data_IF_281020384225
#
_entry.id   IF_281020384225
#
_cell.length_a   1.000
_cell.length_b   1.000
_cell.length_c   1.000
_cell.angle_alpha   90.00
_cell.angle_beta   90.00
_cell.angle_gamma   90.00
#
_symmetry.space_group_name_H-M   'P 1'
#
loop_
_entity.id
_entity.type
_entity.pdbx_description
1 polymer ?
#
# COMPACT_ATOMS: atom_id res chain seq x y z
N UNK A 1 8.83 -27.61 -16.51
CA UNK A 1 8.27 -25.89 -14.96
C UNK A 1 8.31 -24.91 -16.20
N UNK A 2 7.29 -24.02 -15.46
CA UNK A 2 7.20 -23.05 -16.06
C UNK A 2 8.33 -21.96 -15.49
N UNK A 3 8.74 -20.91 -16.62
CA UNK A 3 9.55 -19.91 -16.56
C UNK A 3 9.18 -18.83 -16.70
N UNK A 4 9.77 -17.85 -16.33
CA UNK A 4 9.30 -16.44 -16.63
C UNK A 4 10.80 -15.79 -15.83
N UNK A 5 11.13 -14.63 -17.22
CA UNK A 5 12.44 -13.91 -17.39
C UNK A 5 12.21 -12.70 -17.86
N UNK A 6 13.41 -11.88 -16.92
CA UNK A 6 12.63 -10.44 -17.31
C UNK A 6 11.80 -9.82 -16.60
N UNK A 7 11.18 -9.13 -18.10
CA UNK A 7 9.79 -8.87 -17.85
C UNK A 7 8.20 -9.64 -17.94
N UNK A 8 8.73 -10.65 -18.06
CA UNK A 8 7.60 -11.78 -18.06
C UNK A 8 7.00 -12.14 -16.49
N UNK A 9 5.83 -12.25 -16.76
CA UNK A 9 5.21 -13.29 -15.73
C UNK A 9 4.28 -14.23 -15.63
N UNK A 10 4.10 -14.82 -14.75
CA UNK A 10 3.06 -15.92 -15.00
C UNK A 10 2.32 -15.75 -14.15
N UNK A 11 0.60 -16.03 -14.55
CA UNK A 11 -0.14 -15.15 -13.89
C UNK A 11 -1.18 -16.49 -13.91
N UNK A 12 -1.47 -16.79 -12.60
CA UNK A 12 -2.28 -18.04 -12.35
C UNK A 12 -3.96 -17.32 -11.52
N UNK A 13 -4.94 -17.75 -12.09
CA UNK A 13 -6.39 -17.29 -11.44
C UNK A 13 -7.10 -18.69 -11.32
N UNK A 14 -7.56 -18.36 -10.44
CA UNK A 14 -8.20 -19.51 -9.47
C UNK A 14 -9.57 -19.01 -9.39
N UNK A 15 -10.76 -19.70 -10.07
CA UNK A 15 -12.08 -19.30 -9.67
C UNK A 15 -12.75 -20.55 -8.86
N UNK A 16 -12.82 -19.95 -7.53
CA UNK A 16 -13.99 -20.41 -6.57
C UNK A 16 -15.42 -20.11 -6.62
N UNK A 17 -15.83 -19.69 -7.77
CA UNK A 17 -17.49 -19.88 -8.44
C UNK A 17 -17.94 -21.62 -8.02
N UNK A 18 -17.25 -22.32 -9.01
CA UNK A 18 -17.45 -23.83 -8.50
C UNK A 18 -18.01 -24.05 -7.10
N UNK A 19 -17.00 -23.62 -6.01
CA UNK A 19 -17.20 -24.29 -4.82
C UNK A 19 -18.25 -23.84 -4.23
N UNK A 20 -19.28 -25.23 -3.88
CA UNK A 20 -20.69 -25.18 -3.16
C UNK A 20 -20.61 -25.01 -1.25
N UNK A 21 -19.31 -25.32 -0.98
CA UNK A 21 -19.13 -25.82 0.50
C UNK A 21 -18.78 -24.11 1.15
N UNK A 22 -18.84 -24.57 2.58
CA UNK A 22 -18.16 -22.67 3.35
C UNK A 22 -16.75 -22.75 3.51
N UNK A 23 -15.90 -21.82 2.62
CA UNK A 23 -14.76 -21.19 2.68
C UNK A 23 -14.23 -20.85 3.85
N UNK A 24 -13.66 -21.34 4.17
CA UNK A 24 -12.27 -20.36 5.54
C UNK A 24 -11.28 -20.09 5.06
N UNK A 25 -10.24 -20.83 4.09
CA UNK A 25 -8.96 -20.79 4.03
C UNK A 25 -9.23 -20.85 2.62
N UNK A 26 -8.22 -20.12 2.27
CA UNK A 26 -7.51 -20.77 0.15
C UNK A 26 -6.34 -20.52 0.36
N UNK A 27 -5.31 -21.38 0.03
CA UNK A 27 -3.86 -21.20 0.11
C UNK A 27 -3.66 -22.22 -1.61
N UNK A 28 -2.69 -21.21 -1.99
CA UNK A 28 -1.83 -22.00 -2.69
C UNK A 28 -0.61 -22.33 -3.04
N UNK A 29 0.00 -23.20 -3.03
CA UNK A 29 0.99 -24.28 -3.27
C UNK A 29 2.16 -24.15 -4.08
N UNK A 30 2.78 -23.88 -4.14
CA UNK A 30 4.50 -23.89 -5.23
C UNK A 30 5.51 -24.19 -5.28
N UNK A 31 6.20 -24.70 -5.68
CA UNK A 31 7.56 -25.06 -5.84
C UNK A 31 9.07 -23.97 -6.80
N UNK A 32 9.52 -23.28 -6.03
CA UNK A 32 9.94 -22.15 -6.86
C UNK A 32 11.86 -22.21 -6.68
N UNK A 33 12.64 -21.73 -7.09
CA UNK A 33 13.77 -21.47 -7.21
C UNK A 33 14.34 -19.94 -7.86
N UNK A 34 15.16 -19.58 -7.97
CA UNK A 34 16.04 -18.20 -8.03
C UNK A 34 15.70 -17.25 -7.81
N UNK A 35 16.10 -15.79 -8.44
CA UNK A 35 15.04 -14.55 -8.36
C UNK A 35 14.10 -15.01 -8.35
N UNK A 36 12.92 -14.82 -7.41
CA UNK A 36 11.65 -14.73 -7.70
C UNK A 36 11.07 -13.59 -6.83
N UNK A 37 9.39 -12.94 -7.44
CA UNK A 37 8.77 -12.72 -6.15
C UNK A 37 7.45 -12.90 -6.82
N UNK A 38 6.46 -13.10 -5.58
CA UNK A 38 5.20 -13.99 -5.79
C UNK A 38 4.51 -12.86 -5.25
N UNK A 39 3.19 -12.59 -5.89
CA UNK A 39 2.30 -11.83 -5.79
C UNK A 39 0.81 -12.32 -5.53
N UNK A 40 0.11 -11.67 -4.66
CA UNK A 40 -1.23 -12.45 -4.35
C UNK A 40 -2.12 -11.23 -4.59
N UNK A 41 -3.26 -11.49 -5.19
CA UNK A 41 -4.70 -10.26 -5.31
C UNK A 41 -5.84 -11.59 -5.10
N UNK A 42 -7.08 -10.51 -5.17
CA UNK A 42 -8.29 -11.19 -4.74
C UNK A 42 -9.28 -10.74 -5.62
N UNK A 43 -9.57 -11.06 -6.64
CA UNK A 43 -10.80 -10.44 -7.51
C UNK A 43 -12.38 -10.59 -6.02
N UNK A 44 -13.30 -9.68 -6.43
CA UNK A 44 -14.51 -9.85 -6.09
C UNK A 44 -15.73 -9.40 -6.90
N UNK A 45 -16.52 -10.71 -7.28
CA UNK A 45 -17.49 -10.54 -8.26
C UNK A 45 -18.91 -10.25 -7.49
N UNK A 46 -19.74 -9.72 -8.15
CA UNK A 46 -21.08 -9.92 -7.32
C UNK A 46 -22.03 -11.04 -7.95
N UNK A 47 -21.71 -11.52 -9.58
CA UNK A 47 -22.21 -12.12 -10.11
C UNK A 47 -22.00 -13.59 -9.02
N UNK A 48 -23.24 -14.10 -9.15
CA UNK A 48 -23.39 -15.47 -8.50
C UNK A 48 -22.96 -16.66 -9.20
N UNK A 49 -22.44 -16.58 -10.30
CA UNK A 49 -22.17 -17.68 -11.39
C UNK A 49 -20.09 -17.34 -11.11
N UNK A 50 -19.96 -16.51 -10.62
CA UNK A 50 -18.56 -16.17 -11.03
C UNK A 50 -17.86 -16.57 -12.21
N UNK A 51 -16.90 -16.75 -12.37
CA UNK A 51 -15.58 -17.07 -13.56
C UNK A 51 -15.70 -15.96 -14.85
N UNK A 52 -14.52 -16.18 -15.62
CA UNK A 52 -14.30 -15.40 -16.48
C UNK A 52 -15.49 -14.99 -17.61
N UNK A 53 -15.78 -13.82 -17.41
CA UNK A 53 -16.75 -13.44 -18.64
C UNK A 53 -16.64 -13.51 -19.88
N UNK A 54 -17.27 -14.44 -20.67
CA UNK A 54 -17.03 -14.57 -22.03
C UNK A 54 -18.05 -13.92 -22.67
N UNK A 55 -19.02 -12.95 -22.51
CA UNK A 55 -19.59 -12.48 -23.35
C UNK A 55 -19.00 -10.63 -23.00
N UNK A 56 -18.33 -10.43 -22.61
CA UNK A 56 -17.16 -8.82 -22.31
C UNK A 56 -18.06 -7.88 -21.93
N UNK A 57 -18.72 -8.08 -20.72
CA UNK A 57 -19.24 -6.70 -19.83
C UNK A 57 -18.12 -6.62 -19.00
N UNK A 58 -18.41 -5.26 -19.13
CA UNK A 58 -17.59 -3.89 -18.39
C UNK A 58 -16.41 -4.46 -17.33
N UNK A 59 -15.36 -3.68 -17.42
CA UNK A 59 -13.79 -3.92 -16.54
C UNK A 59 -14.50 -4.66 -15.14
N UNK A 60 -15.28 -4.15 -14.31
CA UNK A 60 -15.82 -4.20 -13.14
C UNK A 60 -15.58 -5.65 -12.85
N UNK A 61 -15.92 -6.75 -13.70
CA UNK A 61 -15.42 -8.29 -13.14
C UNK A 61 -14.09 -8.63 -12.90
N UNK A 62 -13.08 -7.93 -13.54
CA UNK A 62 -11.56 -7.96 -13.17
C UNK A 62 -10.88 -7.14 -11.97
N UNK A 63 -11.48 -5.98 -11.50
CA UNK A 63 -11.13 -5.63 -10.36
C UNK A 63 -10.64 -6.34 -9.00
N UNK A 64 -9.56 -6.39 -9.01
CA UNK A 64 -8.81 -7.19 -8.34
C UNK A 64 -8.29 -6.23 -7.01
N UNK A 65 -8.22 -6.93 -5.76
CA UNK A 65 -7.54 -5.75 -4.52
C UNK A 65 -6.15 -5.64 -4.96
N UNK A 66 -5.29 -4.77 -4.28
CA UNK A 66 -4.04 -4.30 -4.64
C UNK A 66 -3.17 -5.82 -4.81
N UNK A 67 -2.06 -6.06 -5.59
CA UNK A 67 -1.39 -6.71 -5.44
C UNK A 67 -0.44 -6.77 -4.31
N UNK A 68 -0.57 -8.06 -3.05
CA UNK A 68 0.32 -7.84 -1.95
C UNK A 68 1.81 -8.66 -2.24
N UNK A 69 3.16 -8.61 -2.19
CA UNK A 69 3.91 -9.61 -2.25
C UNK A 69 3.41 -10.44 -1.17
N UNK A 70 3.51 -11.87 -1.62
CA UNK A 70 3.32 -12.93 -0.57
C UNK A 70 4.51 -13.67 -0.39
N UNK A 71 5.54 -14.11 -1.34
CA UNK A 71 6.63 -14.22 -0.93
C UNK A 71 7.77 -13.45 -1.94
N UNK A 72 9.24 -13.53 -1.49
CA UNK A 72 9.90 -12.90 -2.43
C UNK A 72 11.63 -13.64 -2.29
N UNK A 73 12.70 -13.94 -2.78
CA UNK A 73 13.41 -14.67 -2.60
C UNK A 73 14.55 -13.15 -1.69
N UNK A 74 15.62 -13.89 -1.31
CA UNK A 74 16.64 -13.00 -0.59
C UNK A 74 17.95 -12.89 -1.75
N UNK A 75 17.99 -11.64 -2.44
CA UNK A 75 18.91 -11.51 -3.32
C UNK A 75 18.60 -11.46 -4.81
N UNK A 76 19.37 -12.12 -6.05
CA UNK A 76 19.57 -12.54 -7.10
C UNK A 76 20.43 -13.73 -7.22
N UNK A 77 19.65 -14.54 -6.49
CA UNK A 77 19.46 -16.57 -6.96
C UNK A 77 19.38 -16.58 -8.65
N UNK A 78 20.87 -17.52 -8.97
CA UNK A 78 20.82 -17.71 -10.40
C UNK A 78 21.09 -19.15 -10.75
N UNK A 79 21.37 -19.84 -9.69
CA UNK A 79 21.79 -21.62 -9.87
C UNK A 79 20.85 -22.36 -9.31
N UNK A 80 19.88 -22.09 -9.09
CA UNK A 80 18.33 -23.30 -8.60
C UNK A 80 18.92 -23.47 -7.00
N UNK A 81 20.24 -22.85 -6.29
CA UNK A 81 20.58 -23.22 -5.10
C UNK A 81 19.62 -23.47 -3.97
N UNK A 82 18.60 -22.18 -4.30
CA UNK A 82 17.15 -22.07 -3.13
C UNK A 82 15.78 -22.83 -3.43
N UNK A 83 15.96 -23.52 -4.15
CA UNK A 83 14.29 -24.35 -4.69
C UNK A 83 13.98 -24.88 -3.19
N UNK A 84 12.63 -23.84 -3.03
CA UNK A 84 11.50 -24.18 -1.78
C UNK A 84 10.12 -24.35 -2.26
N UNK A 85 9.31 -25.05 -1.08
CA UNK A 85 8.12 -25.15 -1.77
C UNK A 85 7.52 -23.79 -0.66
N UNK A 86 6.34 -22.97 -1.31
CA UNK A 86 5.62 -22.56 -0.95
C UNK A 86 4.15 -22.43 -0.50
N UNK A 87 3.99 -22.18 0.97
CA UNK A 87 2.27 -22.17 0.52
C UNK A 87 2.04 -20.09 0.67
N UNK A 88 0.98 -20.14 -0.27
CA UNK A 88 0.64 -18.39 -0.19
C UNK A 88 -1.09 -18.60 0.20
N UNK A 89 -1.45 -17.76 1.44
CA UNK A 89 -2.64 -17.60 1.81
C UNK A 89 -3.03 -16.76 1.00
N UNK A 90 -4.38 -16.65 1.61
CA UNK A 90 -5.14 -15.19 0.46
C UNK A 90 -6.08 -14.81 1.95
N UNK A 91 -6.28 -13.38 1.76
CA UNK A 91 -7.10 -12.29 2.82
C UNK A 91 -7.54 -11.34 2.35
N UNK A 92 -7.97 -10.71 2.50
CA UNK A 92 -7.79 -9.28 3.11
C UNK A 92 -7.08 -8.51 4.42
N UNK A 93 -6.79 -7.62 4.42
CA UNK A 93 -6.16 -7.06 5.43
C UNK A 93 -7.07 -6.08 6.20
N UNK A 94 -6.83 -6.78 7.74
CA UNK A 94 -7.75 -6.57 9.01
C UNK A 94 -7.26 -5.05 9.99
N UNK A 95 -5.98 -5.33 9.87
CA UNK A 95 -5.40 -4.04 10.22
C UNK A 95 -3.63 -3.88 10.55
N UNK A 96 -3.84 -3.09 10.33
CA UNK A 96 -2.36 -2.56 10.46
C UNK A 96 -1.82 -2.29 12.25
N UNK A 97 -0.47 -2.68 12.56
CA UNK A 97 0.31 -2.50 13.36
C UNK A 97 1.44 -1.86 13.11
N UNK A 98 1.84 -0.98 13.94
CA UNK A 98 3.25 -0.31 13.40
C UNK A 98 3.60 0.60 15.00
N UNK A 99 4.85 -0.37 15.33
CA UNK A 99 5.18 0.62 17.08
C UNK A 99 6.83 0.22 16.64
N UNK A 100 7.43 0.83 17.29
CA UNK A 100 9.07 0.90 17.34
C UNK A 100 9.41 2.02 18.37
N UNK A 101 11.02 2.16 18.32
CA UNK A 101 11.65 3.19 19.14
C UNK A 101 12.43 3.95 18.72
N UNK A 102 12.75 5.02 19.19
CA UNK A 102 13.80 5.96 18.56
C UNK A 102 15.14 6.39 19.80
N UNK A 103 15.96 6.54 19.10
CA UNK A 103 17.18 6.79 19.98
C UNK A 103 17.74 8.19 19.54
N UNK A 104 17.80 9.37 19.82
CA UNK A 104 18.99 10.52 20.54
C UNK A 104 19.92 10.51 21.45
N UNK A 105 21.23 10.70 20.77
CA UNK A 105 22.39 10.53 21.35
C UNK A 105 23.18 11.68 20.94
N UNK A 106 23.60 12.56 21.85
CA UNK A 106 24.80 14.01 21.69
C UNK A 106 25.51 13.91 22.61
N UNK A 107 26.75 13.70 22.66
CA UNK A 107 28.00 13.87 23.69
C UNK A 107 28.64 14.78 22.91
N UNK A 108 29.79 15.66 23.03
CA UNK A 108 30.96 16.28 22.92
C UNK A 108 30.88 16.55 21.38
N UNK A 109 29.32 16.72 20.92
CA UNK A 109 29.52 17.23 19.25
C UNK A 109 29.39 15.44 18.04
N UNK A 110 29.53 14.43 18.84
CA UNK A 110 29.53 13.14 18.32
C UNK A 110 28.03 12.94 18.85
N UNK A 111 27.02 13.01 17.16
CA UNK A 111 25.47 12.78 17.18
C UNK A 111 25.10 11.35 16.64
N UNK A 112 24.66 10.88 17.62
CA UNK A 112 23.54 9.53 16.63
C UNK A 112 22.28 9.83 16.71
N UNK A 113 21.77 8.98 15.91
CA UNK A 113 20.22 9.50 15.76
C UNK A 113 19.85 7.53 15.07
N UNK A 114 19.24 7.36 15.83
CA UNK A 114 18.80 5.91 15.27
C UNK A 114 17.40 5.66 15.55
N UNK A 115 16.65 4.84 14.32
CA UNK A 115 14.79 4.97 14.30
C UNK A 115 14.90 3.06 14.43
N UNK A 116 13.90 2.48 15.21
CA UNK A 116 13.83 0.91 14.86
C UNK A 116 12.60 0.76 14.82
N UNK A 117 11.41 0.37 13.76
CA UNK A 117 9.98 0.28 13.23
C UNK A 117 9.97 -0.99 12.92
N UNK A 118 8.74 -1.67 14.07
CA UNK A 118 8.28 -3.43 13.51
C UNK A 118 6.76 -2.62 12.80
N UNK A 119 6.46 -3.50 11.78
CA UNK A 119 5.44 -3.03 11.13
C UNK A 119 4.64 -4.48 10.90
N UNK A 120 3.61 -4.81 12.05
CA UNK A 120 2.09 -5.80 11.46
C UNK A 120 1.29 -5.80 10.83
N UNK A 121 1.43 -6.25 9.74
CA UNK A 121 -0.11 -6.43 8.76
C UNK A 121 -0.75 -7.75 8.80
N UNK A 122 -2.11 -7.72 9.61
CA UNK A 122 -2.78 -8.70 10.07
C UNK A 122 -3.82 -9.09 8.88
N UNK A 123 -3.69 -10.40 8.22
CA UNK A 123 -5.02 -10.76 6.98
C UNK A 123 -6.11 -11.70 7.64
N UNK A 124 -7.36 -11.49 7.07
CA UNK A 124 -8.07 -12.74 7.32
C UNK A 124 -9.09 -13.26 6.07
N UNK A 125 -9.27 -14.79 5.86
CA UNK A 125 -10.08 -14.75 4.60
C UNK A 125 -11.59 -14.78 4.59
N UNK A 126 -12.32 -13.88 3.70
CA UNK A 126 -13.52 -13.71 4.12
C UNK A 126 -14.20 -14.79 3.87
N UNK A 127 -14.40 -15.97 4.86
CA UNK A 127 -15.48 -16.89 5.58
C UNK A 127 -16.60 -17.05 4.47
N UNK A 128 -17.37 -17.80 4.01
CA UNK A 128 -18.72 -18.32 3.70
C UNK A 128 -18.87 -18.91 2.52
N UNK A 129 -19.84 -19.03 1.61
CA UNK A 129 -20.26 -19.20 0.81
C UNK A 129 -19.68 -18.33 -0.88
N UNK A 130 -18.82 -19.43 -1.48
CA UNK A 130 -18.39 -18.64 -2.57
C UNK A 130 -19.94 -18.21 -3.20
N UNK A 131 -19.61 -17.15 -4.01
CA UNK A 131 -20.30 -16.21 -5.07
C UNK A 131 -21.63 -15.85 -5.01
N UNK A 132 -21.84 -15.94 -3.15
CA UNK A 132 -23.48 -15.58 -2.62
C UNK A 132 -23.56 -14.14 -2.79
N UNK A 133 -22.56 -13.25 -3.49
CA UNK A 133 -22.40 -11.49 -3.60
C UNK A 133 -22.97 -10.82 -2.17
N UNK A 134 -23.49 -9.45 -2.81
CA UNK A 134 -22.67 -8.11 -1.37
C UNK A 134 -23.46 -8.83 -0.20
N UNK A 135 -22.82 -9.22 1.06
CA UNK A 135 -22.69 -9.15 2.36
C UNK A 135 -23.83 -8.35 2.81
N UNK A 136 -24.38 -8.20 3.59
CA UNK A 136 -25.50 -7.44 4.37
C UNK A 136 -24.55 -6.87 5.19
N UNK A 137 -23.80 -5.34 5.51
CA UNK A 137 -23.03 -4.74 6.01
C UNK A 137 -22.85 -5.27 7.23
N UNK A 138 -23.88 -4.87 7.97
CA UNK A 138 -24.11 -5.42 9.72
C UNK A 138 -25.16 -5.80 9.69
N UNK A 139 -25.45 -7.56 10.52
CA UNK A 139 -26.87 -7.84 11.09
C UNK A 139 -26.26 -7.86 12.42
N UNK A 140 -27.24 -7.22 13.65
CA UNK A 140 -27.14 -7.48 15.26
C UNK A 140 -27.47 -8.60 15.30
N UNK A 141 -26.25 -9.37 15.90
CA UNK A 141 -26.55 -10.95 16.59
C UNK A 141 -25.49 -11.86 15.60
N UNK A 142 -24.88 -10.93 14.50
CA UNK A 142 -23.64 -11.82 14.02
C UNK A 142 -22.84 -12.33 15.05
N UNK A 143 -22.58 -14.01 14.50
CA UNK A 143 -21.57 -14.38 15.29
C UNK A 143 -20.00 -13.41 14.26
N UNK A 144 -19.18 -13.99 15.21
CA UNK A 144 -18.00 -13.65 14.34
C UNK A 144 -17.29 -14.71 13.09
N UNK A 145 -16.87 -14.07 12.44
CA UNK A 145 -16.18 -14.67 11.19
C UNK A 145 -15.13 -15.48 11.17
N UNK A 146 -15.03 -16.54 11.29
CA UNK A 146 -14.13 -17.69 11.53
C UNK A 146 -13.33 -17.94 9.98
N UNK A 147 -13.16 -16.43 8.88
CA UNK A 147 -11.84 -16.76 8.07
C UNK A 147 -10.63 -17.44 8.93
N UNK A 148 -9.91 -17.99 8.38
CA UNK A 148 -8.83 -18.30 8.82
C UNK A 148 -7.98 -16.65 8.60
N UNK A 149 -6.96 -16.71 9.32
CA UNK A 149 -5.69 -15.17 10.13
C UNK A 149 -4.63 -15.53 9.62
N UNK A 150 -3.85 -14.88 9.36
CA UNK A 150 -2.45 -15.18 9.34
C UNK A 150 -1.83 -13.35 9.29
N UNK A 151 -0.42 -13.41 9.82
CA UNK A 151 0.24 -12.06 9.36
C UNK A 151 1.61 -12.26 8.66
N UNK A 152 1.28 -10.67 7.93
CA UNK A 152 3.05 -10.38 7.47
C UNK A 152 3.46 -9.08 8.68
N UNK A 153 4.90 -9.73 9.09
CA UNK A 153 5.93 -9.02 9.79
C UNK A 153 7.04 -8.56 9.22
N UNK A 154 7.35 -7.10 9.16
CA UNK A 154 8.84 -6.93 8.68
C UNK A 154 9.12 -5.49 9.81
N UNK A 155 10.28 -4.89 9.55
CA UNK A 155 10.75 -3.78 10.15
C UNK A 155 11.71 -2.80 9.10
N UNK A 156 11.90 -1.75 9.32
CA UNK A 156 12.50 -0.54 9.42
C UNK A 156 13.58 0.03 10.00
N UNK A 157 14.55 0.80 10.43
CA UNK A 157 15.42 0.94 10.51
C UNK A 157 16.37 1.89 10.15
N UNK A 158 17.14 2.74 10.71
CA UNK A 158 18.00 3.97 10.46
C UNK A 158 19.02 4.00 11.20
N UNK A 159 20.36 4.46 11.19
CA UNK A 159 21.20 4.67 12.10
C UNK A 159 21.98 6.19 11.48
N UNK A 160 22.17 7.15 11.76
CA UNK A 160 22.79 7.96 11.66
C UNK A 160 23.81 8.21 12.61
N UNK A 161 25.27 8.57 11.62
CA UNK A 161 26.03 8.94 13.15
C UNK A 161 26.81 10.36 12.66
N UNK A 162 27.14 10.98 12.98
CA UNK A 162 28.16 12.47 13.09
C UNK A 162 28.89 12.59 13.88
N UNK A 163 30.18 13.45 13.33
CA UNK A 163 31.26 14.08 14.16
C UNK A 163 31.47 15.29 13.27
N UNK A 164 31.35 16.51 14.02
CA UNK A 164 32.01 17.68 13.80
C UNK A 164 32.66 18.09 14.35
N UNK A 165 34.34 18.14 14.34
CA UNK A 165 35.49 18.88 14.63
C UNK A 165 35.70 20.27 13.63
N UNK A 166 36.05 21.36 14.35
CA UNK A 166 36.40 22.59 13.76
C UNK A 166 37.03 22.81 12.40
N UNK A 167 37.56 21.84 11.60
CA UNK A 167 37.91 21.91 10.51
C UNK A 167 38.28 20.49 9.98
N UNK A 168 37.45 19.81 10.17
CA UNK A 168 37.41 18.57 9.72
C UNK A 168 36.06 17.96 10.40
N UNK A 169 34.70 17.39 9.39
CA UNK A 169 34.07 16.22 10.22
C UNK A 169 33.56 14.79 9.33
N UNK A 170 32.95 14.04 9.96
CA UNK A 170 32.09 13.07 9.40
C UNK A 170 30.80 12.74 9.46
N UNK A 171 29.99 12.53 8.72
CA UNK A 171 28.90 11.63 8.70
C UNK A 171 28.45 10.59 7.87
N UNK A 172 27.82 9.75 8.70
CA UNK A 172 27.28 8.16 7.72
C UNK A 172 25.76 8.08 8.08
N UNK A 173 25.33 7.21 7.27
CA UNK A 173 24.13 6.82 7.52
C UNK A 173 24.24 5.05 7.04
N UNK A 174 23.35 4.51 7.59
CA UNK A 174 22.97 3.08 7.13
C UNK A 174 21.30 3.19 7.58
N UNK A 175 20.78 2.06 6.85
CA UNK A 175 19.30 2.20 6.91
C UNK A 175 18.69 0.67 6.07
N UNK A 176 17.78 0.33 6.23
CA UNK A 176 17.01 -0.98 6.19
C UNK A 176 15.93 -0.23 5.92
N UNK A 177 14.84 -1.07 4.66
CA UNK A 177 13.45 -0.99 4.57
C UNK A 177 13.56 -2.28 3.95
N UNK A 178 12.31 -2.99 5.20
CA UNK A 178 11.92 -4.32 5.14
C UNK A 178 10.99 -4.47 3.37
N UNK A 179 10.79 -5.80 3.08
CA UNK A 179 10.11 -5.68 1.39
C UNK A 179 8.99 -5.81 2.11
N UNK A 180 8.50 -6.15 3.22
CA UNK A 180 6.93 -6.33 3.86
C UNK A 180 6.68 -5.14 4.66
N UNK A 181 7.57 -4.08 4.86
CA UNK A 181 7.41 -2.64 5.41
C UNK A 181 6.55 -1.91 4.97
N UNK A 182 5.80 -1.45 5.19
CA UNK A 182 4.33 -0.89 4.33
C UNK A 182 3.79 0.23 5.72
N UNK A 183 4.04 1.46 5.92
CA UNK A 183 3.18 2.06 6.88
C UNK A 183 2.13 2.79 5.93
N UNK A 184 1.06 1.89 5.32
CA UNK A 184 -0.30 2.04 5.35
C UNK A 184 -1.11 0.88 5.11
N UNK A 185 -2.42 0.79 5.47
CA UNK A 185 -3.23 -0.24 5.58
C UNK A 185 -4.10 -0.36 3.81
N UNK A 186 -4.29 -1.48 3.47
CA UNK A 186 -4.83 -1.31 2.32
C UNK A 186 -6.95 -1.99 2.66
N UNK A 187 -7.47 -1.02 2.26
CA UNK A 187 -8.79 -1.49 3.15
C UNK A 187 -10.11 -2.09 1.60
N UNK A 188 -10.74 -3.11 1.84
CA UNK A 188 -11.50 -3.51 0.84
C UNK A 188 -12.59 -2.75 0.91
N UNK A 189 -13.14 -1.96 -0.09
CA UNK A 189 -14.51 -1.58 0.01
C UNK A 189 -15.13 -2.25 -1.28
N UNK A 190 -16.55 -3.27 -1.13
CA UNK A 190 -17.10 -3.48 -2.00
C UNK A 190 -17.82 -2.81 -3.19
N UNK A 191 -18.04 -2.78 -4.51
CA UNK A 191 -18.30 -2.19 -5.59
C UNK A 191 -20.08 -1.43 -5.03
N UNK A 192 -19.75 -0.54 -5.48
CA UNK A 192 -20.84 0.33 -5.48
C UNK A 192 -21.05 1.41 -3.73
N UNK A 193 -20.13 1.75 -3.57
CA UNK A 193 -19.62 2.60 -2.43
C UNK A 193 -18.94 3.98 -3.21
N UNK A 194 -19.55 5.04 -3.58
CA UNK A 194 -19.16 5.95 -4.56
C UNK A 194 -18.75 7.38 -3.85
N UNK A 195 -18.11 7.15 -2.71
CA UNK A 195 -18.07 8.03 -1.84
C UNK A 195 -16.62 8.34 -1.63
N UNK A 196 -16.00 6.77 -1.56
CA UNK A 196 -14.78 6.72 -0.91
C UNK A 196 -13.97 6.60 -2.54
N UNK A 197 -12.63 7.40 -2.50
CA UNK A 197 -11.82 7.65 -3.55
C UNK A 197 -10.86 6.42 -3.66
N UNK A 198 -10.95 5.58 -4.37
CA UNK A 198 -10.33 4.35 -4.63
C UNK A 198 -9.88 4.11 -6.44
N UNK A 199 -8.48 3.71 -6.85
CA UNK A 199 -8.65 3.07 -8.09
C UNK A 199 -9.19 1.61 -8.69
N UNK A 200 -9.09 0.95 -7.62
CA UNK A 200 -10.56 -0.57 -7.72
C UNK A 200 -11.47 -0.37 -6.31
N UNK A 201 -11.55 -1.35 -6.07
CA UNK A 201 -12.94 -2.00 -5.03
C UNK A 201 -11.20 -1.72 -3.58
N UNK A 202 -10.21 -0.96 -3.99
CA UNK A 202 -9.58 -0.82 -2.36
C UNK A 202 -9.47 -0.12 -2.46
N UNK A 203 -8.98 1.11 -1.48
CA UNK A 203 -8.13 2.26 -0.91
C UNK A 203 -7.52 2.04 -0.20
N UNK A 204 -6.44 3.12 0.39
CA UNK A 204 -5.07 2.90 0.94
C UNK A 204 -5.34 4.07 2.30
N UNK A 205 -5.38 3.62 3.22
CA UNK A 205 -5.01 4.76 4.29
C UNK A 205 -3.68 4.47 4.66
N UNK A 206 -2.53 5.60 4.82
CA UNK A 206 -1.37 5.55 4.72
C UNK A 206 -1.22 6.40 6.20
N UNK A 207 -0.11 5.85 7.39
CA UNK A 207 0.21 6.18 8.02
C UNK A 207 1.18 7.48 8.80
N UNK A 208 1.62 8.18 7.30
CA UNK A 208 2.41 8.66 6.94
C UNK A 208 1.96 9.21 5.54
N UNK A 209 2.03 10.69 5.80
CA UNK A 209 1.39 11.33 4.25
C UNK A 209 3.16 12.06 4.18
N UNK A 210 2.75 12.47 3.07
CA UNK A 210 4.15 13.32 1.97
C UNK A 210 4.02 14.64 1.91
N UNK A 211 3.18 15.42 2.61
CA UNK A 211 3.07 16.62 2.54
C UNK A 211 3.79 17.71 2.23
N UNK A 212 4.44 17.52 0.90
CA UNK A 212 5.61 18.27 0.29
C UNK A 212 5.45 19.15 -0.61
N UNK A 213 3.95 19.77 -0.32
CA UNK A 213 3.53 21.16 -0.79
C UNK A 213 3.13 22.42 0.04
N UNK A 214 3.26 21.68 1.20
CA UNK A 214 3.14 22.82 2.06
C UNK A 214 2.00 23.06 2.60
N UNK A 215 1.01 22.46 2.41
CA UNK A 215 -0.08 22.89 2.74
C UNK A 215 -0.77 22.25 3.91
N UNK A 216 -1.90 22.07 4.38
CA UNK A 216 -2.62 21.87 5.74
C UNK A 216 -3.26 20.41 5.39
N UNK A 217 -3.47 20.00 4.26
CA UNK A 217 -3.76 18.49 4.12
C UNK A 217 -3.52 17.74 3.29
N UNK A 218 -3.87 16.14 3.17
CA UNK A 218 -3.58 15.34 3.04
C UNK A 218 -3.05 14.70 1.76
N UNK A 219 -2.24 14.32 1.00
CA UNK A 219 -2.08 14.52 -0.29
C UNK A 219 -3.36 13.23 -0.96
N UNK A 220 -3.38 12.29 -0.04
CA UNK A 220 -4.18 11.25 0.12
C UNK A 220 -5.63 11.30 0.93
N UNK A 221 -6.43 11.85 0.11
CA UNK A 221 -7.93 11.56 0.65
C UNK A 221 -8.76 10.57 0.35
N UNK A 222 -9.52 9.84 1.56
CA UNK A 222 -10.40 8.76 1.66
C UNK A 222 -11.64 9.05 1.01
N UNK A 223 -12.58 9.93 1.34
CA UNK A 223 -13.79 10.76 1.80
C UNK A 223 -13.47 12.61 0.86
N UNK A 224 -14.22 13.09 0.11
CA UNK A 224 -14.12 13.90 -0.81
C UNK A 224 -14.93 15.06 0.66
N UNK A 225 -13.67 16.33 0.21
CA UNK A 225 -14.13 17.23 1.18
C UNK A 225 -15.78 18.26 1.34
N UNK A 226 -15.85 18.49 2.37
CA UNK A 226 -17.38 18.89 2.61
C UNK A 226 -17.04 20.60 2.61
N UNK A 227 -15.82 21.16 3.18
CA UNK A 227 -15.48 22.06 3.06
C UNK A 227 -14.38 22.88 3.16
N UNK A 228 -14.14 23.89 1.74
CA UNK A 228 -13.07 24.44 1.07
C UNK A 228 -12.83 24.24 0.17
N UNK A 229 -13.09 25.01 -0.58
CA UNK A 229 -12.98 24.98 -2.06
C UNK A 229 -14.25 24.17 -2.74
N UNK A 230 -14.92 24.71 -3.82
CA UNK A 230 -15.44 23.77 -4.53
C UNK A 230 -14.85 22.69 -5.64
N UNK A 231 -13.80 21.87 -4.87
CA UNK A 231 -12.89 21.04 -5.25
C UNK A 231 -13.90 19.53 -5.40
N UNK A 232 -13.98 19.37 -6.42
CA UNK A 232 -14.57 18.65 -6.81
C UNK A 232 -14.02 16.86 -6.66
N UNK A 233 -12.40 17.20 -6.34
CA UNK A 233 -11.43 15.90 -6.15
C UNK A 233 -11.47 15.48 -4.87
N UNK A 234 -11.17 14.44 -4.49
CA UNK A 234 -10.09 13.80 -3.34
C UNK A 234 -8.51 13.83 -3.50
N UNK A 235 -8.26 14.01 -4.67
CA UNK A 235 -6.85 14.29 -5.18
C UNK A 235 -6.38 15.62 -4.82
N UNK A 236 -5.27 15.99 -3.93
CA UNK A 236 -4.81 17.16 -3.65
C UNK A 236 -5.35 18.01 -4.81
N UNK A 237 -5.44 19.10 -5.16
CA UNK A 237 -5.58 20.10 -6.32
C UNK A 237 -4.04 20.48 -6.86
N UNK A 238 -3.00 20.69 -5.42
CA UNK A 238 -2.17 21.52 -5.30
C UNK A 238 -0.78 20.26 -5.91
N UNK A 239 -0.91 18.83 -6.32
CA UNK A 239 -0.06 18.24 -6.38
C UNK A 239 0.69 17.39 -6.01
N UNK A 240 2.12 16.90 -6.78
CA UNK A 240 3.22 16.34 -5.74
C UNK A 240 4.54 16.92 -6.80
N UNK A 241 5.24 17.27 -5.69
CA UNK A 241 6.13 18.27 -5.81
C UNK A 241 7.52 17.23 -6.51
N UNK A 242 8.29 17.56 -7.60
CA UNK A 242 8.60 19.02 -8.09
C UNK A 242 7.96 19.28 -9.54
N UNK A 243 6.78 18.32 -9.97
CA UNK A 243 5.34 18.42 -10.97
C UNK A 243 5.45 19.76 -11.41
N UNK A 244 5.05 20.68 -10.32
CA UNK A 244 4.48 22.06 -10.16
C UNK A 244 5.31 23.15 -9.62
N UNK A 245 6.66 23.28 -10.10
CA UNK A 245 7.25 24.12 -10.03
C UNK A 245 8.22 25.05 -11.84
N UNK A 246 7.41 25.53 -11.93
CA UNK A 246 7.16 26.18 -13.73
C UNK A 246 8.35 26.93 -13.68
N UNK A 247 8.92 27.96 -12.86
CA UNK A 247 9.63 28.55 -12.52
C UNK A 247 11.43 28.27 -12.07
N UNK A 248 10.89 26.82 -11.43
CA UNK A 248 11.88 26.11 -10.83
C UNK A 248 13.14 27.04 -10.02
N UNK A 249 12.01 28.04 -9.14
CA UNK A 249 12.60 28.46 -7.95
C UNK A 249 12.29 27.62 -6.90
N UNK A 250 12.19 25.90 -6.79
CA UNK A 250 12.37 25.17 -5.26
C UNK A 250 11.24 25.12 -5.27
N UNK A 251 10.09 26.14 -5.53
CA UNK A 251 8.76 26.43 -4.40
C UNK A 251 7.89 25.82 -5.09
N UNK A 252 6.39 25.69 -4.84
CA UNK A 252 5.43 24.33 -5.32
C UNK A 252 4.60 25.94 -5.53
N UNK A 253 4.16 25.88 -7.19
CA UNK A 253 3.12 26.60 -7.73
C UNK A 253 1.48 26.76 -7.55
N UNK A 254 1.36 26.67 -6.18
CA UNK A 254 0.30 26.03 -5.81
C UNK A 254 -1.01 27.39 -5.95
N UNK A 255 -0.99 28.09 -5.93
CA UNK A 255 -2.29 29.24 -5.85
C UNK A 255 -2.56 29.24 -4.49
N UNK A 256 -2.03 29.35 -3.54
CA UNK A 256 -2.42 29.05 -1.64
C UNK A 256 -3.39 30.23 -1.33
N UNK A 257 -3.61 30.89 -2.22
CA UNK A 257 -4.98 31.78 -1.69
C UNK A 257 -6.57 31.67 -2.77
N UNK A 258 -6.00 30.83 -3.62
CA UNK A 258 -7.42 30.26 -4.57
C UNK A 258 -7.70 31.86 -5.44
N UNK A 259 -6.57 32.96 -5.88
CA UNK A 259 -6.86 33.26 -6.48
C UNK A 259 -7.11 33.89 -7.73
N UNK A 260 -6.36 32.20 -8.40
CA UNK A 260 -6.45 32.32 -9.83
C UNK A 260 -5.38 32.38 -10.33
N UNK A 261 -4.11 33.01 -9.68
CA UNK A 261 -3.04 33.81 -10.14
C UNK A 261 -2.30 32.86 -9.86
N UNK A 262 -1.00 31.88 -9.79
CA UNK A 262 0.01 31.34 -9.30
C UNK A 262 0.52 32.32 -8.56
N UNK A 263 1.51 31.54 -7.40
CA UNK A 263 2.02 31.95 -6.17
C UNK A 263 3.68 32.66 -6.73
N UNK A 264 4.15 32.13 -7.80
CA UNK A 264 5.25 32.82 -8.49
C UNK A 264 5.02 34.14 -9.21
N UNK A 265 3.75 34.63 -9.67
CA UNK A 265 3.26 35.79 -10.27
C UNK A 265 2.91 36.69 -8.85
N UNK A 266 2.77 36.09 -7.93
CA UNK A 266 2.78 36.86 -6.36
C UNK A 266 3.48 37.04 -5.15
N UNK A 267 4.81 38.72 -5.16
CA UNK A 267 6.17 38.47 -4.72
C UNK A 267 5.89 38.49 -3.30
N UNK A 268 4.56 38.05 -2.49
CA UNK A 268 4.52 38.56 -1.01
C UNK A 268 3.63 37.04 -0.56
N UNK A 269 3.75 35.79 -1.18
CA UNK A 269 3.14 34.67 -0.65
C UNK A 269 4.31 34.23 -0.47
N UNK A 270 5.89 33.97 -1.12
CA UNK A 270 7.04 33.35 -1.33
C UNK A 270 7.61 33.47 0.40
N UNK A 271 6.84 34.18 1.21
CA UNK A 271 7.59 34.55 2.77
C UNK A 271 6.24 33.74 3.94
N UNK A 272 6.31 32.52 4.07
CA UNK A 272 6.07 32.19 5.33
C UNK A 272 6.76 30.58 5.32
#
# INVERSE_FOLDING_TARGET
PLQANGNECIVCLYDLASITETLRSVEAVTTVANDYRIQTAMIYTLDPKGGHDTAGKNSTWYDSTYWRIAAQCEGNVKDGSNVTTLTLDFGFEVANVIYGIDADFNYRGFRIKAEFVNNIHNYMFADGLAGTGKPTNIVPGLPPRKGHRFKLTDNAYYITAEKDWSHFGFAGEIFKMGKNYRPYMDIFFAPNYKEVMRRNNTARISTVEDNDDDDQYPDQMLLQRAMGGRIRSSDDPDGVYPGNDMDNDGIADTNKNLNRIPDYDEPFYMFD
#
